data_IF_269112843994
#
_entry.id   IF_269112843994
#
_cell.length_a   1.000
_cell.length_b   1.000
_cell.length_c   1.000
_cell.angle_alpha   90.00
_cell.angle_beta   90.00
_cell.angle_gamma   90.00
#
_symmetry.space_group_name_H-M   'P 1'
#
loop_
_entity.id
_entity.type
_entity.pdbx_description
1 polymer ?
#
# COMPACT_ATOMS: atom_id res chain seq x y z
N UNK A 1 3.94 -21.33 -16.77
CA UNK A 1 4.19 -22.38 -16.05
C UNK A 1 5.70 -22.24 -16.14
N UNK A 2 6.96 -23.13 -16.06
CA UNK A 2 8.46 -22.93 -15.79
C UNK A 2 9.33 -24.72 -16.03
N UNK A 3 9.68 -24.87 -16.93
CA UNK A 3 10.29 -26.51 -17.09
C UNK A 3 11.03 -26.64 -16.03
N UNK A 4 11.03 -28.02 -14.74
CA UNK A 4 12.18 -27.91 -14.25
C UNK A 4 13.74 -28.71 -15.01
N UNK A 5 14.56 -28.07 -14.90
CA UNK A 5 15.91 -27.81 -15.07
C UNK A 5 16.19 -29.48 -15.23
N UNK A 6 16.32 -30.41 -13.76
CA UNK A 6 16.39 -31.72 -13.59
C UNK A 6 15.76 -32.88 -14.37
N UNK A 7 14.75 -32.70 -14.59
CA UNK A 7 13.28 -33.66 -15.04
C UNK A 7 12.59 -33.23 -16.68
N UNK A 8 12.49 -32.44 -16.61
CA UNK A 8 11.92 -31.59 -17.86
C UNK A 8 10.33 -31.50 -17.51
N UNK A 9 9.38 -31.51 -16.28
CA UNK A 9 8.06 -31.71 -16.35
C UNK A 9 8.01 -30.18 -15.70
N UNK A 10 6.69 -29.82 -16.12
CA UNK A 10 6.20 -28.37 -15.90
C UNK A 10 5.58 -28.20 -14.71
N UNK A 11 6.13 -27.26 -13.91
CA UNK A 11 6.32 -27.13 -12.60
C UNK A 11 5.76 -25.65 -12.54
N UNK A 12 4.84 -25.69 -11.51
CA UNK A 12 4.29 -23.80 -10.93
C UNK A 12 4.90 -23.10 -11.27
N UNK A 13 4.75 -21.53 -10.87
CA UNK A 13 5.46 -20.63 -11.44
C UNK A 13 6.34 -20.49 -9.82
N UNK A 14 5.76 -20.65 -8.70
CA UNK A 14 5.91 -20.60 -6.79
C UNK A 14 6.51 -21.85 -6.69
N UNK A 15 6.89 -22.62 -7.01
CA UNK A 15 7.14 -24.16 -6.56
C UNK A 15 8.62 -24.10 -6.20
N UNK A 16 9.20 -24.19 -4.97
CA UNK A 16 10.27 -24.03 -4.48
C UNK A 16 10.81 -25.62 -4.53
N UNK A 17 10.72 -26.32 -5.32
CA UNK A 17 11.38 -28.23 -5.26
C UNK A 17 9.99 -28.90 -5.89
N UNK A 18 10.77 -29.07 -6.96
CA UNK A 18 9.95 -30.30 -7.98
C UNK A 18 9.27 -31.12 -7.65
N UNK A 19 8.21 -31.49 -7.78
CA UNK A 19 7.57 -32.79 -6.64
C UNK A 19 7.46 -34.12 -7.69
N UNK A 20 8.90 -33.99 -8.44
CA UNK A 20 9.02 -35.81 -9.26
C UNK A 20 10.64 -35.91 -8.69
N UNK A 21 11.24 -34.51 -8.89
CA UNK A 21 12.73 -34.93 -8.78
C UNK A 21 12.91 -34.38 -7.33
N UNK A 22 12.32 -33.76 -6.72
CA UNK A 22 12.68 -32.90 -5.33
C UNK A 22 13.81 -31.93 -5.55
N UNK A 23 14.70 -31.67 -6.87
CA UNK A 23 15.69 -30.54 -7.13
C UNK A 23 14.80 -29.11 -6.07
N UNK A 24 15.68 -28.36 -6.08
CA UNK A 24 15.37 -26.55 -5.75
C UNK A 24 15.15 -26.04 -7.20
N UNK A 25 13.83 -25.49 -7.13
CA UNK A 25 13.26 -24.42 -8.41
C UNK A 25 14.13 -23.08 -7.67
N UNK A 26 14.77 -22.49 -8.44
CA UNK A 26 15.51 -20.82 -8.11
C UNK A 26 13.77 -20.33 -8.23
N UNK A 27 13.32 -19.95 -7.28
CA UNK A 27 11.83 -19.12 -7.02
C UNK A 27 12.39 -17.99 -7.12
N UNK A 28 12.45 -17.07 -8.37
CA UNK A 28 12.41 -15.82 -8.57
C UNK A 28 11.56 -15.21 -7.37
N UNK A 29 12.42 -14.75 -6.23
CA UNK A 29 11.86 -14.01 -5.30
C UNK A 29 11.36 -12.41 -5.89
N UNK A 30 9.64 -12.87 -5.84
CA UNK A 30 9.50 -11.08 -6.15
C UNK A 30 10.16 -10.16 -5.54
N UNK A 31 10.88 -9.08 -6.30
CA UNK A 31 11.36 -8.31 -5.37
C UNK A 31 11.03 -7.20 -4.48
N UNK A 32 11.52 -7.98 -3.37
CA UNK A 32 10.60 -7.00 -2.06
C UNK A 32 10.69 -5.36 -2.22
N UNK A 33 11.61 -5.16 -2.93
CA UNK A 33 12.56 -4.18 -3.26
C UNK A 33 11.68 -3.36 -4.12
N UNK A 34 10.60 -3.75 -4.68
CA UNK A 34 9.54 -3.10 -5.53
C UNK A 34 8.20 -2.33 -4.72
N UNK A 35 8.11 -3.04 -3.67
CA UNK A 35 7.28 -2.67 -2.86
C UNK A 35 7.72 -1.01 -1.85
N UNK A 36 8.85 -1.26 -1.62
CA UNK A 36 9.42 0.01 -0.53
C UNK A 36 9.74 1.27 -1.42
N UNK A 37 9.77 0.90 -3.01
CA UNK A 37 10.07 2.69 -4.11
C UNK A 37 9.14 3.14 -3.75
N UNK A 38 7.53 2.54 -3.93
CA UNK A 38 6.28 2.78 -4.16
C UNK A 38 5.70 3.51 -2.57
N UNK A 39 6.64 2.76 -1.31
CA UNK A 39 5.85 3.47 0.47
C UNK A 39 6.50 4.64 0.18
N UNK A 40 7.55 4.82 -0.10
CA UNK A 40 7.96 6.58 0.16
C UNK A 40 7.40 7.32 -0.02
N UNK A 41 6.66 7.54 -1.57
CA UNK A 41 6.17 8.72 -1.77
C UNK A 41 4.49 8.94 -1.54
N UNK A 42 4.09 7.71 -0.56
CA UNK A 42 2.37 7.91 0.23
C UNK A 42 3.18 8.44 1.33
N UNK A 43 4.11 8.27 2.52
CA UNK A 43 4.75 9.27 3.44
C UNK A 43 4.59 10.38 3.56
N UNK A 44 5.64 10.40 2.40
CA UNK A 44 5.51 12.06 2.12
C UNK A 44 4.34 12.90 1.87
N UNK A 45 3.67 12.40 1.35
CA UNK A 45 2.43 13.09 1.06
C UNK A 45 1.05 13.14 2.15
N UNK A 46 1.44 12.04 3.22
CA UNK A 46 0.86 11.97 4.61
C UNK A 46 1.13 12.79 5.36
N UNK A 47 2.47 12.96 5.31
CA UNK A 47 2.87 13.94 6.33
C UNK A 47 2.85 15.33 5.84
N UNK A 48 2.64 16.02 4.53
CA UNK A 48 2.43 17.10 4.09
C UNK A 48 0.77 16.97 4.98
N UNK A 49 -0.46 16.31 4.46
CA UNK A 49 -1.42 16.29 4.84
C UNK A 49 -1.86 16.74 6.21
N UNK A 50 -0.77 16.13 6.70
CA UNK A 50 -0.74 16.14 8.10
C UNK A 50 -0.47 17.29 9.07
N UNK A 51 0.66 17.73 8.37
CA UNK A 51 1.22 19.19 8.45
C UNK A 51 -0.09 20.00 7.95
N UNK A 52 -0.39 20.21 7.15
CA UNK A 52 -1.82 20.99 6.72
C UNK A 52 -2.71 21.19 7.46
N UNK A 53 -3.03 20.13 8.62
CA UNK A 53 -4.37 19.56 8.94
C UNK A 53 -4.24 20.33 10.53
N UNK A 54 -2.74 20.54 11.09
CA UNK A 54 -2.43 21.30 12.31
C UNK A 54 -2.76 22.42 11.76
N UNK A 55 -1.91 22.97 10.86
CA UNK A 55 -1.97 24.94 10.35
C UNK A 55 -3.91 25.07 10.59
N UNK A 56 -4.34 24.13 9.48
CA UNK A 56 -5.72 24.49 9.52
C UNK A 56 -6.01 24.73 11.10
N UNK A 57 -6.32 23.89 11.80
CA UNK A 57 -6.42 23.83 13.48
C UNK A 57 -5.84 25.25 14.12
N UNK A 58 -4.71 25.14 14.06
CA UNK A 58 -4.35 26.47 14.45
C UNK A 58 -4.78 27.76 13.83
N UNK A 59 -4.74 27.89 12.91
CA UNK A 59 -5.42 29.19 12.08
C UNK A 59 -7.50 29.28 12.67
N UNK A 60 -8.17 28.27 12.61
CA UNK A 60 -9.52 28.19 12.93
C UNK A 60 -9.36 28.66 14.43
N UNK A 61 -8.13 28.35 15.60
CA UNK A 61 -8.57 28.44 16.86
C UNK A 61 -8.12 29.98 16.67
N UNK A 62 -7.64 30.36 15.84
CA UNK A 62 -6.98 32.15 16.04
C UNK A 62 -8.08 33.14 15.45
N UNK A 63 -8.92 32.51 14.60
CA UNK A 63 -9.92 33.16 13.84
C UNK A 63 -11.27 33.11 14.51
N UNK A 64 -11.67 33.93 14.60
CA UNK A 64 -13.41 34.12 15.34
C UNK A 64 -14.24 33.40 14.40
N UNK A 65 -15.29 32.74 14.86
CA UNK A 65 -16.27 31.74 14.09
C UNK A 65 -16.70 32.97 12.99
N UNK A 66 -17.68 31.63 11.65
CA UNK A 66 -18.53 32.32 10.55
C UNK A 66 -17.94 32.90 9.65
N UNK A 67 -17.34 31.44 8.40
CA UNK A 67 -18.13 31.82 6.77
C UNK A 67 -17.71 30.06 6.86
N UNK A 68 -19.51 30.12 6.29
CA UNK A 68 -19.84 28.69 6.02
C UNK A 68 -18.99 27.73 4.74
N UNK A 69 -17.97 28.79 4.43
CA UNK A 69 -16.76 28.15 3.40
C UNK A 69 -15.81 27.15 3.78
N UNK A 70 -15.25 28.11 5.12
CA UNK A 70 -14.56 27.22 6.53
C UNK A 70 -14.70 26.02 6.52
N UNK A 71 -15.98 25.94 7.07
CA UNK A 71 -16.49 24.82 7.53
C UNK A 71 -16.92 23.85 5.71
N UNK A 72 -17.32 24.06 4.92
CA UNK A 72 -17.21 23.34 3.78
C UNK A 72 -15.81 22.70 3.30
N UNK A 73 -14.43 23.42 3.43
CA UNK A 73 -13.50 23.60 3.00
C UNK A 73 -13.16 22.47 4.06
N UNK A 74 -13.18 22.12 6.01
CA UNK A 74 -13.10 21.31 6.33
C UNK A 74 -13.58 20.22 6.18
N UNK A 75 -14.38 19.53 6.47
CA UNK A 75 -15.20 18.56 5.63
C UNK A 75 -14.54 17.95 4.79
N UNK A 76 -14.13 18.82 3.40
CA UNK A 76 -13.66 18.29 2.54
C UNK A 76 -11.97 17.43 2.53
N UNK A 77 -11.81 18.89 3.08
CA UNK A 77 -10.11 18.15 3.58
C UNK A 77 -9.94 16.67 4.82
N UNK A 78 -11.03 16.69 5.62
CA UNK A 78 -11.21 15.48 6.23
C UNK A 78 -11.28 13.94 5.99
N UNK A 79 -12.83 14.28 4.60
CA UNK A 79 -13.16 13.83 3.72
C UNK A 79 -12.12 13.06 2.74
N UNK A 80 -11.36 13.54 2.48
CA UNK A 80 -10.06 13.28 1.78
C UNK A 80 -9.15 12.53 2.31
N UNK A 81 -8.79 12.94 3.59
CA UNK A 81 -8.15 11.94 4.80
C UNK A 81 -8.40 10.44 4.77
N UNK A 82 -9.91 10.43 5.19
CA UNK A 82 -10.57 8.98 4.94
C UNK A 82 -10.09 7.78 4.12
N UNK A 83 -10.60 8.74 3.16
CA UNK A 83 -10.25 8.00 1.79
C UNK A 83 -8.71 7.56 1.42
N UNK A 84 -7.87 8.63 1.83
CA UNK A 84 -6.52 7.81 2.32
C UNK A 84 -6.26 6.54 2.57
N UNK A 85 -6.74 6.85 4.22
CA UNK A 85 -6.68 5.89 4.63
C UNK A 85 -7.48 4.67 5.04
N UNK A 86 -8.60 4.77 3.62
CA UNK A 86 -9.36 3.81 3.56
C UNK A 86 -8.08 2.78 2.32
N UNK A 87 -7.85 4.21 1.61
CA UNK A 87 -7.12 3.47 0.50
C UNK A 87 -5.91 2.60 0.95
N UNK A 88 -4.72 3.44 1.99
CA UNK A 88 -3.63 2.56 2.58
C UNK A 88 -4.53 1.43 3.03
N UNK A 89 -5.62 0.98 4.10
CA UNK A 89 -5.76 0.03 4.50
C UNK A 89 -6.19 -0.83 3.37
N UNK A 90 -6.90 -0.73 2.99
CA UNK A 90 -7.39 -1.59 1.30
C UNK A 90 -5.90 -2.52 0.84
N UNK A 91 -4.82 -1.70 0.40
CA UNK A 91 -3.44 -1.72 -0.46
C UNK A 91 -2.86 -2.54 0.65
N UNK A 92 -2.85 -2.32 2.05
CA UNK A 92 -1.78 -2.82 2.68
C UNK A 92 -2.24 -3.85 4.04
N UNK A 93 -3.32 -3.86 3.89
CA UNK A 93 -3.91 -4.91 4.51
C UNK A 93 -4.44 -6.43 4.02
N UNK A 94 -5.38 -5.62 2.93
CA UNK A 94 -6.24 -6.54 2.00
C UNK A 94 -5.36 -7.33 0.92
N UNK A 95 -4.61 -6.49 0.02
CA UNK A 95 -4.32 -6.82 -0.69
C UNK A 95 -3.11 -8.32 -0.42
N UNK A 96 -2.10 -8.06 0.66
CA UNK A 96 -1.62 -8.91 1.03
C UNK A 96 -2.07 -9.98 1.84
N UNK A 97 -3.06 -9.69 1.98
CA UNK A 97 -4.10 -10.92 3.13
C UNK A 97 -4.21 -11.74 2.09
N UNK A 98 -4.88 -11.56 0.55
CA UNK A 98 -5.20 -12.15 -0.64
C UNK A 98 -4.35 -13.27 -1.07
N UNK A 99 -2.84 -12.62 -1.06
CA UNK A 99 -1.84 -13.41 -1.55
C UNK A 99 -1.02 -13.88 -0.37
N UNK A 100 -1.09 -13.82 0.78
CA UNK A 100 -0.98 -14.73 1.76
C UNK A 100 -1.56 -16.51 1.76
N UNK A 101 -2.85 -16.21 1.51
CA UNK A 101 -3.70 -17.45 1.38
C UNK A 101 -4.21 -18.35 0.66
N UNK A 102 -3.70 -17.78 -0.76
CA UNK A 102 -3.40 -18.62 -2.34
C UNK A 102 -2.02 -19.67 -2.07
#
# INVERSE_FOLDING_TARGET
MRLCSNCGVEVGKYVEKCPKCKASIPVSKVKESAIEEITAPFVLIGLVLGIYSIFVLFFLDNYPKTSKAIQKGMWFGIAIQFIWLLWVILVKVIIPGMFYHS
#
